data_IF_237376979340
#
_entry.id   IF_237376979340
#
_cell.length_a   1.000
_cell.length_b   1.000
_cell.length_c   1.000
_cell.angle_alpha   90.00
_cell.angle_beta   90.00
_cell.angle_gamma   90.00
#
_symmetry.space_group_name_H-M   'P 1'
#
loop_
_entity.id
_entity.type
_entity.pdbx_description
1 polymer ?
#
# COMPACT_ATOMS: atom_id res chain seq x y z
N UNK A 1 22.54 2.07 -15.26
CA UNK A 1 22.63 1.82 -16.26
C UNK A 1 20.62 1.80 -16.44
N UNK A 2 19.85 2.39 -18.00
CA UNK A 2 19.08 2.65 -18.44
C UNK A 2 18.59 1.23 -18.15
N UNK A 3 17.08 1.31 -18.43
CA UNK A 3 15.78 0.02 -18.58
C UNK A 3 15.82 0.15 -20.18
N UNK A 4 15.92 -1.35 -20.81
CA UNK A 4 15.65 -0.88 -22.55
C UNK A 4 14.96 -1.74 -22.51
N UNK A 5 13.68 -1.53 -23.22
CA UNK A 5 13.00 -2.15 -23.60
C UNK A 5 13.06 -2.43 -25.41
N UNK A 6 13.24 -3.33 -26.04
CA UNK A 6 13.41 -4.15 -26.80
C UNK A 6 11.47 -4.64 -27.89
N UNK A 7 11.08 -4.65 -28.99
CA UNK A 7 10.02 -4.89 -29.93
C UNK A 7 10.78 -5.34 -31.09
N UNK A 8 9.77 -6.55 -31.11
CA UNK A 8 10.50 -7.67 -32.50
C UNK A 8 9.20 -8.52 -32.51
N UNK A 9 9.33 -9.37 -33.95
CA UNK A 9 8.30 -10.19 -34.94
C UNK A 9 9.00 -11.04 -35.24
N UNK A 10 10.42 -10.86 -35.34
CA UNK A 10 11.26 -11.99 -36.09
C UNK A 10 12.05 -13.30 -35.38
N UNK A 11 12.51 -14.06 -36.17
CA UNK A 11 12.96 -14.97 -35.66
C UNK A 11 14.88 -14.29 -35.57
N UNK A 12 15.23 -13.31 -35.88
CA UNK A 12 16.04 -12.74 -36.01
C UNK A 12 16.39 -11.59 -34.85
N UNK A 13 14.94 -11.19 -34.08
CA UNK A 13 14.65 -10.41 -33.01
C UNK A 13 15.21 -10.82 -31.76
N UNK A 14 15.04 -12.29 -31.86
CA UNK A 14 15.06 -13.18 -31.04
C UNK A 14 16.46 -13.22 -29.86
N UNK A 15 17.26 -12.86 -30.33
CA UNK A 15 18.78 -12.44 -29.22
C UNK A 15 18.29 -11.24 -28.61
N UNK A 16 18.38 -10.15 -29.38
CA UNK A 16 17.98 -8.58 -29.26
C UNK A 16 16.93 -8.56 -27.91
N UNK A 17 15.62 -9.41 -28.38
CA UNK A 17 14.46 -9.67 -27.15
C UNK A 17 14.82 -10.14 -25.82
N UNK A 18 15.62 -11.34 -26.09
CA UNK A 18 16.23 -12.15 -24.86
C UNK A 18 17.06 -11.47 -24.38
N UNK A 19 18.34 -10.33 -24.88
CA UNK A 19 19.01 -9.33 -24.19
C UNK A 19 18.42 -8.01 -23.35
N UNK A 20 17.36 -7.92 -23.96
CA UNK A 20 17.34 -6.61 -23.80
C UNK A 20 16.42 -6.89 -21.99
N UNK A 21 16.21 -5.83 -21.24
CA UNK A 21 15.55 -5.84 -19.45
C UNK A 21 14.36 -5.83 -19.85
N UNK A 22 13.34 -5.88 -21.02
CA UNK A 22 12.24 -6.25 -20.83
C UNK A 22 11.89 -6.36 -23.05
N UNK A 23 11.89 -7.72 -23.00
CA UNK A 23 11.64 -8.19 -24.62
C UNK A 23 10.21 -8.06 -24.81
N UNK A 24 9.78 -7.03 -25.75
CA UNK A 24 8.32 -7.58 -26.39
C UNK A 24 8.22 -8.26 -27.53
N UNK A 25 7.28 -9.08 -28.06
CA UNK A 25 7.15 -9.86 -29.12
C UNK A 25 5.63 -9.25 -29.58
N UNK A 26 5.39 -9.84 -30.86
CA UNK A 26 4.39 -9.72 -31.46
C UNK A 26 3.36 -10.88 -30.89
N UNK A 27 1.93 -10.52 -30.67
CA UNK A 27 1.24 -12.06 -30.74
C UNK A 27 0.97 -12.76 -32.18
N UNK A 28 0.31 -11.53 -32.80
CA UNK A 28 -0.25 -11.92 -34.66
C UNK A 28 0.77 -12.14 -35.55
N UNK A 29 1.51 -11.94 -35.48
CA UNK A 29 2.71 -11.40 -36.29
C UNK A 29 4.01 -12.12 -36.15
N UNK A 30 4.11 -11.82 -34.43
CA UNK A 30 4.95 -12.81 -34.44
C UNK A 30 5.73 -14.01 -34.44
N UNK A 31 6.59 -14.83 -34.79
CA UNK A 31 7.03 -16.09 -34.89
C UNK A 31 7.11 -16.72 -33.48
N UNK A 32 6.93 -17.81 -33.61
CA UNK A 32 7.05 -18.91 -32.13
C UNK A 32 8.16 -18.46 -31.55
N UNK A 33 9.23 -18.31 -32.15
CA UNK A 33 10.70 -18.11 -31.76
C UNK A 33 10.58 -16.82 -30.85
N UNK A 34 10.21 -15.73 -31.46
CA UNK A 34 10.29 -14.84 -30.82
C UNK A 34 9.58 -14.09 -29.41
N UNK A 35 8.16 -15.13 -29.68
CA UNK A 35 7.06 -15.05 -28.28
C UNK A 35 7.35 -15.94 -27.08
N UNK A 36 8.38 -16.94 -27.67
CA UNK A 36 9.35 -18.02 -26.67
C UNK A 36 10.37 -16.87 -25.68
N UNK A 37 11.01 -16.25 -26.41
CA UNK A 37 12.20 -15.51 -25.80
C UNK A 37 11.79 -14.28 -24.98
N UNK A 38 10.63 -13.95 -25.43
CA UNK A 38 9.99 -11.92 -24.85
C UNK A 38 9.79 -12.62 -23.73
N UNK A 39 9.69 -11.38 -23.06
CA UNK A 39 8.67 -11.20 -21.65
C UNK A 39 7.71 -10.82 -21.71
N UNK A 40 7.21 -10.17 -22.61
CA UNK A 40 6.15 -9.80 -22.89
C UNK A 40 5.30 -10.34 -24.30
N UNK A 41 4.16 -11.01 -24.49
CA UNK A 41 3.76 -11.05 -25.87
C UNK A 41 2.17 -9.75 -25.83
N UNK A 42 2.72 -9.01 -26.77
CA UNK A 42 1.42 -8.25 -26.98
C UNK A 42 0.41 -8.76 -27.97
N UNK A 43 -0.34 -9.39 -27.51
CA UNK A 43 -1.76 -9.92 -28.16
C UNK A 43 -2.42 -9.72 -29.68
N UNK A 44 -2.76 -8.26 -29.45
CA UNK A 44 -3.36 -7.76 -30.49
C UNK A 44 -1.84 -6.43 -31.38
N UNK A 45 -1.23 -7.00 -31.12
CA UNK A 45 -0.07 -6.02 -31.96
C UNK A 45 -0.17 -4.71 -31.97
N UNK A 46 -0.87 -4.37 -31.19
CA UNK A 46 -0.91 -2.69 -30.81
C UNK A 46 -0.20 -1.79 -29.72
N UNK A 47 0.45 -1.29 -30.49
CA UNK A 47 1.85 -0.34 -29.58
C UNK A 47 1.32 0.49 -28.79
N UNK A 48 -0.08 0.79 -29.10
CA UNK A 48 -1.01 1.63 -27.96
C UNK A 48 -1.36 0.83 -26.54
N UNK A 49 -1.24 -0.32 -26.60
CA UNK A 49 -1.83 -1.56 -25.57
C UNK A 49 -0.36 -1.12 -24.41
N UNK A 50 0.83 -1.13 -24.85
CA UNK A 50 2.17 -0.87 -24.21
C UNK A 50 2.37 0.12 -23.55
N UNK A 51 1.91 1.61 -24.11
CA UNK A 51 1.23 2.81 -23.10
C UNK A 51 0.61 2.70 -22.29
N UNK A 52 -0.39 1.90 -22.58
CA UNK A 52 -1.75 1.74 -21.25
C UNK A 52 -1.07 0.72 -20.37
N UNK A 53 -0.24 -0.13 -20.56
CA UNK A 53 -0.30 -1.10 -19.83
C UNK A 53 1.26 -0.33 -18.71
N UNK A 54 1.90 0.51 -19.25
CA UNK A 54 2.65 1.38 -18.23
C UNK A 54 2.07 2.15 -17.46
N UNK A 55 0.86 2.81 -17.68
CA UNK A 55 0.22 3.69 -17.40
C UNK A 55 -0.62 2.65 -15.89
N UNK A 56 -0.96 1.73 -16.26
CA UNK A 56 -1.70 0.85 -15.38
C UNK A 56 -0.37 0.67 -14.25
N UNK A 57 0.58 0.01 -14.94
CA UNK A 57 1.68 -0.61 -14.38
C UNK A 57 2.04 0.28 -13.15
N UNK A 58 2.02 1.98 -13.24
CA UNK A 58 2.71 3.03 -12.80
C UNK A 58 1.21 3.25 -11.51
N UNK A 59 0.12 3.07 -11.59
CA UNK A 59 -0.72 2.97 -11.10
C UNK A 59 -0.69 2.07 -10.16
N UNK A 60 -0.58 0.77 -10.56
CA UNK A 60 -0.68 -0.37 -8.93
C UNK A 60 0.49 -0.38 -8.49
N UNK A 61 1.87 -0.14 -8.86
CA UNK A 61 2.73 0.47 -7.72
C UNK A 61 2.31 1.77 -7.16
N UNK A 62 1.54 2.83 -7.78
CA UNK A 62 1.34 3.64 -6.51
C UNK A 62 0.50 3.36 -5.13
N UNK A 63 -0.42 2.30 -6.24
CA UNK A 63 -1.84 2.02 -4.89
C UNK A 63 -0.92 0.87 -4.17
N UNK A 64 0.07 0.14 -4.91
CA UNK A 64 1.08 -1.22 -3.49
C UNK A 64 1.70 -0.29 -2.36
N UNK A 65 2.27 0.80 -2.85
CA UNK A 65 2.84 1.73 -1.99
C UNK A 65 1.94 3.04 -1.21
N UNK A 66 0.73 2.71 -1.56
CA UNK A 66 -0.24 3.71 -0.09
C UNK A 66 -0.53 2.73 0.43
N UNK A 67 -0.55 1.47 0.17
CA UNK A 67 -1.17 -0.11 0.90
C UNK A 67 -0.14 -0.05 1.89
N UNK A 68 0.95 -0.12 1.39
CA UNK A 68 2.10 -0.03 2.84
C UNK A 68 2.33 0.70 3.89
N UNK A 69 1.79 2.00 2.98
CA UNK A 69 2.09 2.91 4.17
C UNK A 69 1.07 3.18 4.77
N UNK A 70 -0.60 2.63 4.31
CA UNK A 70 -1.18 2.41 5.14
C UNK A 70 -1.05 1.56 6.17
N UNK A 71 -0.45 0.19 6.01
CA UNK A 71 -0.06 -0.81 7.01
C UNK A 71 0.71 -0.62 8.23
N UNK A 72 1.88 0.21 7.47
CA UNK A 72 2.93 0.52 8.32
C UNK A 72 2.68 1.80 9.32
N UNK A 73 1.78 2.51 8.91
CA UNK A 73 1.30 3.65 10.05
C UNK A 73 0.19 3.48 11.26
N UNK A 74 -0.43 2.16 10.21
CA UNK A 74 -1.81 1.33 11.64
C UNK A 74 -0.63 0.02 12.19
N UNK A 75 0.00 -0.52 12.02
CA UNK A 75 0.66 -1.54 12.65
C UNK A 75 1.92 -1.53 13.44
N UNK A 76 2.45 -0.03 12.99
CA UNK A 76 3.31 0.61 14.18
C UNK A 76 3.08 0.87 15.89
N UNK A 77 1.83 1.45 15.33
CA UNK A 77 1.09 2.20 16.86
C UNK A 77 0.42 0.73 17.23
N UNK A 78 0.07 -0.30 16.80
CA UNK A 78 -0.67 -1.66 17.08
C UNK A 78 0.71 -2.06 17.87
N UNK A 79 1.70 -2.35 17.36
CA UNK A 79 2.95 -3.51 17.94
C UNK A 79 3.35 -2.61 18.66
N UNK A 80 3.39 -1.31 18.95
CA UNK A 80 4.12 -0.21 20.04
C UNK A 80 3.92 -0.54 21.49
N UNK A 81 1.92 -0.19 20.89
CA UNK A 81 1.03 -0.16 22.11
C UNK A 81 0.79 -1.53 22.86
N UNK A 82 0.94 -2.46 21.86
CA UNK A 82 0.88 -4.13 22.77
C UNK A 82 2.30 -4.14 23.08
N UNK A 83 3.08 -3.75 23.19
CA UNK A 83 4.35 -3.89 23.69
C UNK A 83 4.73 -2.97 25.29
N UNK A 84 3.92 -1.80 24.99
CA UNK A 84 5.09 -0.48 25.85
C UNK A 84 3.50 -0.84 27.20
N UNK A 85 2.59 -1.03 26.80
CA UNK A 85 1.25 -0.91 27.99
C UNK A 85 1.92 -2.19 29.17
N UNK A 86 2.17 -3.40 28.73
CA UNK A 86 2.60 -4.72 29.68
C UNK A 86 3.91 -3.99 30.23
N UNK A 87 4.41 -3.33 29.56
CA UNK A 87 6.17 -2.99 30.16
C UNK A 87 6.05 -1.95 31.13
N UNK A 88 4.87 -1.01 30.96
CA UNK A 88 4.48 0.30 31.73
C UNK A 88 4.17 -0.75 33.38
N UNK A 89 3.94 -2.04 33.32
CA UNK A 89 3.12 -2.41 34.67
C UNK A 89 1.27 -2.50 34.31
N UNK A 90 0.75 -2.62 33.46
CA UNK A 90 -0.59 -2.49 32.62
C UNK A 90 -1.32 -3.34 32.49
N UNK A 91 -2.38 -3.86 32.41
CA UNK A 91 -3.10 -4.82 32.10
C UNK A 91 -3.12 -4.55 30.51
N UNK A 92 -3.20 -6.16 29.65
CA UNK A 92 -2.89 -6.05 28.56
C UNK A 92 -4.19 -5.32 27.96
N UNK A 93 -3.63 -4.42 26.70
CA UNK A 93 -4.47 -3.80 26.00
C UNK A 93 -5.74 -4.71 25.05
N UNK A 94 -4.65 -5.49 24.00
CA UNK A 94 -5.32 -6.05 23.30
C UNK A 94 -6.15 -7.50 23.24
N UNK A 95 -6.91 -8.01 23.65
CA UNK A 95 -7.35 -9.08 23.33
C UNK A 95 -7.27 -10.23 22.02
N UNK A 96 -6.97 -11.46 22.31
CA UNK A 96 -6.74 -12.13 20.47
C UNK A 96 -8.03 -11.73 19.53
N UNK A 97 -9.54 -12.08 20.39
CA UNK A 97 -10.26 -11.03 19.84
C UNK A 97 -10.51 -9.67 18.70
N UNK A 98 -10.01 -8.85 19.42
CA UNK A 98 -9.45 -7.59 19.21
C UNK A 98 -8.76 -7.25 17.76
N UNK A 99 -7.35 -8.55 18.34
CA UNK A 99 -6.30 -8.37 17.25
C UNK A 99 -6.96 -8.70 15.60
N UNK A 100 -8.31 -10.40 15.91
CA UNK A 100 -8.81 -10.98 14.70
C UNK A 100 -9.15 -9.91 13.91
N UNK A 101 -10.18 -9.10 15.00
CA UNK A 101 -11.18 -8.17 14.17
C UNK A 101 -10.37 -7.25 13.03
N UNK A 102 -9.46 -6.76 14.12
CA UNK A 102 -8.71 -5.59 12.82
C UNK A 102 -8.24 -5.80 11.52
N UNK A 103 -7.94 -7.02 12.10
CA UNK A 103 -6.80 -8.11 10.98
C UNK A 103 -7.28 -8.96 9.68
N UNK A 104 -8.95 -9.44 9.90
CA UNK A 104 -9.72 -9.86 9.16
C UNK A 104 -10.49 -8.77 9.08
N UNK A 105 -11.49 -7.92 9.18
CA UNK A 105 -12.22 -6.57 8.79
C UNK A 105 -11.85 -5.24 8.59
N UNK A 106 -11.22 -4.42 10.01
CA UNK A 106 -10.39 -3.38 9.26
C UNK A 106 -9.87 -3.38 8.42
N UNK A 107 -8.59 -3.89 8.64
CA UNK A 107 -7.26 -3.84 7.53
C UNK A 107 -7.78 -4.30 6.15
N UNK A 108 -8.10 -5.16 5.88
CA UNK A 108 -8.88 -5.60 4.24
C UNK A 108 -9.67 -4.58 3.80
N UNK A 109 -10.92 -3.99 4.50
CA UNK A 109 -11.53 -3.21 4.15
C UNK A 109 -11.09 -1.65 4.12
N UNK A 110 -9.98 -1.20 4.59
CA UNK A 110 -9.56 0.17 4.39
C UNK A 110 -8.68 0.18 3.23
N UNK A 111 -7.74 -1.51 2.95
CA UNK A 111 -6.73 -1.90 1.60
C UNK A 111 -7.20 -1.95 0.46
N UNK A 112 -8.92 -2.39 0.58
CA UNK A 112 -9.91 -2.44 -0.95
C UNK A 112 -9.48 -0.77 -1.16
N UNK A 113 -9.62 0.14 -0.47
CA UNK A 113 -9.51 1.72 -1.07
C UNK A 113 -8.31 1.93 -2.03
N UNK A 114 -7.18 1.61 -1.52
CA UNK A 114 -6.05 1.67 -2.51
C UNK A 114 -5.99 0.89 -3.55
N UNK A 115 -6.55 0.33 -3.69
CA UNK A 115 -6.87 -0.96 -5.10
C UNK A 115 -7.60 -0.28 -5.90
N UNK A 116 -8.35 0.50 -5.53
CA UNK A 116 -9.08 1.34 -6.57
C UNK A 116 -8.89 2.88 -6.91
N UNK A 117 -7.91 3.30 -6.56
CA UNK A 117 -7.64 4.44 -6.57
C UNK A 117 -7.32 5.11 -7.98
N UNK A 118 -8.12 6.09 -8.20
CA UNK A 118 -8.08 6.44 -9.86
C UNK A 118 -6.77 6.84 -10.39
N UNK A 119 -5.89 7.19 -11.26
CA UNK A 119 -4.50 7.48 -11.63
C UNK A 119 -4.03 8.78 -11.38
N UNK A 120 -3.39 9.26 -10.86
CA UNK A 120 -3.35 10.77 -10.61
C UNK A 120 -2.13 11.60 -11.84
N UNK A 121 -1.75 10.35 -11.89
CA UNK A 121 -0.20 11.19 -12.81
C UNK A 121 -0.16 10.42 -14.22
N UNK A 122 -0.83 11.57 -15.23
CA UNK A 122 -0.84 10.67 -16.46
C UNK A 122 0.52 10.59 -17.32
N UNK A 123 1.25 9.50 -18.30
CA UNK A 123 2.33 9.70 -18.90
C UNK A 123 3.54 10.61 -18.41
N UNK A 124 2.87 11.26 -17.48
CA UNK A 124 4.43 12.31 -17.12
C UNK A 124 5.76 11.39 -16.99
N UNK A 125 6.95 11.83 -17.50
CA UNK A 125 7.82 11.56 -17.10
C UNK A 125 8.27 11.42 -15.74
N UNK A 126 8.55 10.51 -15.19
CA UNK A 126 9.38 10.09 -14.02
C UNK A 126 10.80 10.32 -13.60
N UNK A 127 11.24 11.13 -13.14
CA UNK A 127 12.95 10.71 -12.77
C UNK A 127 13.02 10.21 -12.45
N UNK A 128 14.68 9.52 -12.75
CA UNK A 128 15.48 8.57 -12.62
C UNK A 128 15.36 8.38 -10.47
N UNK A 129 15.17 9.06 -10.06
CA UNK A 129 15.94 9.34 -8.96
C UNK A 129 14.20 8.97 -7.56
N UNK A 130 13.39 9.17 -8.75
CA UNK A 130 11.82 8.98 -7.80
C UNK A 130 11.40 7.32 -7.89
N UNK A 131 12.43 6.89 -9.07
CA UNK A 131 11.88 5.24 -9.08
C UNK A 131 12.62 4.39 -8.14
N UNK A 132 14.30 4.88 -8.09
CA UNK A 132 15.17 3.48 -7.20
C UNK A 132 14.49 3.83 -5.51
N UNK A 133 14.35 4.38 -5.25
CA UNK A 133 13.30 4.30 -3.77
C UNK A 133 12.01 4.27 -3.51
N UNK A 134 11.33 3.26 -2.76
CA UNK A 134 10.26 2.86 -2.73
C UNK A 134 9.75 4.34 -1.43
N UNK A 135 9.83 4.65 -0.60
CA UNK A 135 9.43 5.79 0.03
C UNK A 135 10.67 7.09 0.09
N UNK A 136 10.45 8.22 -0.30
CA UNK A 136 11.51 9.30 -0.28
C UNK A 136 11.51 9.43 1.45
N UNK A 137 12.33 10.16 2.00
CA UNK A 137 13.28 10.21 3.53
C UNK A 137 11.71 11.10 3.87
N UNK A 138 10.62 11.84 3.25
CA UNK A 138 9.82 12.94 3.67
C UNK A 138 8.99 11.74 3.91
N UNK A 139 8.46 10.47 3.14
CA UNK A 139 7.22 9.62 3.25
C UNK A 139 7.72 8.66 4.61
N UNK A 140 9.13 8.42 4.78
CA UNK A 140 9.58 7.60 6.25
C UNK A 140 8.96 8.60 7.35
N UNK A 141 9.90 9.78 7.18
CA UNK A 141 9.49 10.57 8.12
C UNK A 141 7.96 10.97 8.58
N UNK A 142 6.92 11.34 7.79
CA UNK A 142 5.62 11.12 7.80
C UNK A 142 4.77 10.03 8.08
N UNK A 143 5.31 8.44 8.03
CA UNK A 143 5.15 7.43 8.38
C UNK A 143 5.68 7.69 10.14
N UNK A 144 6.81 7.73 10.56
CA UNK A 144 7.51 7.79 11.85
C UNK A 144 6.51 8.47 12.79
N UNK A 145 6.12 9.65 12.10
CA UNK A 145 5.34 10.79 12.89
C UNK A 145 4.29 10.74 13.28
N UNK A 146 3.29 9.56 12.14
CA UNK A 146 1.69 9.29 12.35
C UNK A 146 2.06 8.47 13.28
N UNK A 147 2.73 7.13 13.31
CA UNK A 147 3.03 5.96 14.18
C UNK A 147 3.41 6.24 15.68
N UNK A 148 4.06 7.43 16.01
CA UNK A 148 4.36 7.87 17.55
C UNK A 148 3.54 8.45 17.59
N UNK A 149 2.53 9.68 17.57
CA UNK A 149 1.34 10.31 17.49
C UNK A 149 0.23 9.50 17.92
N UNK A 150 0.21 8.64 17.16
CA UNK A 150 -1.19 7.41 17.56
C UNK A 150 -0.71 6.39 18.44
N UNK A 151 0.29 5.92 18.74
CA UNK A 151 0.99 5.31 20.16
C UNK A 151 0.49 6.28 21.35
N UNK A 152 0.90 7.75 21.17
CA UNK A 152 1.10 8.35 22.08
C UNK A 152 -0.45 8.80 22.38
N UNK A 153 -1.11 8.89 21.41
CA UNK A 153 -2.72 8.93 21.81
C UNK A 153 -3.61 7.94 22.40
N UNK A 154 -2.77 6.72 21.88
CA UNK A 154 -3.62 5.87 22.26
C UNK A 154 -2.71 5.10 23.95
N UNK A 155 -1.61 5.15 24.09
CA UNK A 155 -1.52 5.23 25.46
C UNK A 155 -2.13 6.36 26.43
N UNK A 156 -1.69 7.32 26.29
CA UNK A 156 -2.64 8.48 26.88
C UNK A 156 -3.64 7.88 27.22
N UNK A 157 -4.25 7.46 26.39
CA UNK A 157 -6.20 7.47 26.05
C UNK A 157 -6.11 6.09 27.16
N UNK A 158 -5.64 5.51 26.78
CA UNK A 158 -5.46 4.22 27.79
C UNK A 158 -5.30 4.19 29.28
N UNK A 159 -4.05 5.24 29.40
CA UNK A 159 -4.16 5.64 30.66
C UNK A 159 -5.32 6.35 31.60
N UNK A 160 -5.49 7.47 31.06
CA UNK A 160 -6.09 8.05 31.42
C UNK A 160 -7.94 7.50 31.71
N UNK A 161 -8.23 6.59 31.01
CA UNK A 161 -9.11 5.81 31.10
C UNK A 161 -9.34 4.46 31.97
N UNK A 162 -8.32 4.15 32.19
CA UNK A 162 -7.99 3.19 33.16
C UNK A 162 -8.31 3.68 34.77
N UNK A 163 -8.30 5.08 34.96
CA UNK A 163 -8.31 5.90 36.30
C UNK A 163 -7.84 4.98 37.32
N UNK A 164 -8.24 5.57 39.13
CA UNK A 164 -7.78 4.77 39.79
C UNK A 164 -8.73 3.46 40.36
N UNK A 165 -9.82 3.19 39.66
CA UNK A 165 -10.69 2.49 39.95
C UNK A 165 -10.16 0.80 38.97
N UNK A 166 -9.42 1.44 38.01
CA UNK A 166 -8.61 0.08 37.08
C UNK A 166 -10.00 -0.34 36.04
N UNK A 167 -10.72 0.35 35.60
CA UNK A 167 -11.56 -0.10 34.76
C UNK A 167 -10.88 -0.46 33.48
N UNK A 168 -10.73 -1.89 33.39
CA UNK A 168 -9.69 -2.14 32.30
C UNK A 168 -10.60 -2.42 31.04
N UNK A 169 -12.19 -2.91 30.97
CA UNK A 169 -12.50 -2.44 30.30
C UNK A 169 -13.43 -1.48 28.93
N UNK A 170 -13.31 -0.53 29.92
CA UNK A 170 -13.65 0.71 29.14
C UNK A 170 -12.12 1.04 28.50
N UNK A 171 -11.28 1.15 29.68
CA UNK A 171 -9.76 1.66 28.81
C UNK A 171 -9.58 0.93 27.26
N UNK A 172 -9.83 -0.29 27.17
CA UNK A 172 -9.91 -1.13 26.43
C UNK A 172 -10.23 -0.40 24.97
N UNK A 173 -11.54 -0.49 25.61
CA UNK A 173 -12.93 -0.01 24.54
C UNK A 173 -12.51 1.60 24.20
N UNK A 174 -11.87 2.47 24.49
CA UNK A 174 -11.56 3.56 24.33
C UNK A 174 -10.01 3.36 23.45
N UNK A 175 -8.80 2.62 24.11
CA UNK A 175 -7.93 2.53 23.01
C UNK A 175 -8.20 2.11 21.80
N UNK A 176 -9.50 1.00 21.54
CA UNK A 176 -9.55 0.28 20.60
C UNK A 176 -10.36 1.36 19.18
N UNK A 177 -11.17 2.17 20.20
CA UNK A 177 -11.72 3.61 19.30
C UNK A 177 -11.15 4.56 18.99
N UNK A 178 -10.07 4.72 19.80
CA UNK A 178 -9.07 5.63 19.20
C UNK A 178 -7.58 5.21 18.12
N UNK A 179 -7.62 3.56 17.77
CA UNK A 179 -6.93 2.50 17.01
C UNK A 179 -7.56 2.80 15.43
N UNK A 180 -8.96 2.53 15.79
CA UNK A 180 -9.77 2.40 14.80
C UNK A 180 -10.02 4.04 13.66
N UNK A 181 -10.37 4.89 14.83
CA UNK A 181 -10.27 6.35 14.25
C UNK A 181 -9.22 7.01 13.92
N UNK A 182 -8.19 6.61 13.90
CA UNK A 182 -6.51 6.70 13.56
C UNK A 182 -6.52 5.90 12.23
N UNK A 183 -6.96 4.51 12.19
CA UNK A 183 -6.99 3.98 11.01
C UNK A 183 -7.92 4.51 9.73
N UNK A 184 -9.04 5.14 10.57
CA UNK A 184 -10.23 5.72 9.32
C UNK A 184 -9.59 6.94 8.67
N UNK A 185 -9.00 8.42 9.82
CA UNK A 185 -8.54 9.12 9.59
C UNK A 185 -7.24 9.12 8.51
N UNK A 186 -6.05 8.03 8.75
CA UNK A 186 -5.20 7.38 7.98
C UNK A 186 -5.95 7.05 6.42
N UNK A 187 -6.78 6.29 6.59
CA UNK A 187 -7.33 5.74 5.14
C UNK A 187 -7.55 7.28 4.46
N UNK A 188 -9.04 8.25 4.85
CA UNK A 188 -9.19 8.83 4.41
C UNK A 188 -7.97 9.91 4.39
N UNK A 189 -6.90 10.61 4.69
CA UNK A 189 -6.08 11.27 4.25
C UNK A 189 -5.17 10.41 3.31
N UNK A 190 -4.78 9.55 2.83
CA UNK A 190 -4.22 8.57 2.20
C UNK A 190 -4.78 8.85 0.75
N UNK A 191 -5.86 8.30 0.65
CA UNK A 191 -6.83 7.99 -0.81
C UNK A 191 -7.33 9.58 -0.92
N UNK A 192 -6.87 10.83 0.08
CA UNK A 192 -7.52 12.08 -0.60
C UNK A 192 -8.98 12.14 -0.70
N UNK A 193 -9.58 10.83 -0.42
CA UNK A 193 -11.14 10.76 -0.39
C UNK A 193 -12.08 10.89 -2.15
N UNK A 194 -10.36 10.40 -3.16
CA UNK A 194 -10.78 10.57 -4.24
C UNK A 194 -11.76 9.73 -4.80
N UNK A 195 -12.01 8.50 -4.35
CA UNK A 195 -13.01 7.55 -4.71
C UNK A 195 -13.91 7.27 -4.00
N UNK A 196 -15.50 6.93 -4.71
CA UNK A 196 -16.53 6.44 -3.68
C UNK A 196 -16.21 5.26 -2.89
N UNK A 197 -15.38 4.34 -2.82
CA UNK A 197 -15.07 3.08 -1.93
C UNK A 197 -14.58 3.83 -0.51
N UNK A 198 -13.21 4.77 -1.03
CA UNK A 198 -13.40 5.33 -0.02
C UNK A 198 -13.66 6.27 0.97
N UNK A 199 -15.04 6.56 1.00
CA UNK A 199 -16.14 7.32 1.83
C UNK A 199 -16.68 5.98 2.38
N UNK A 200 -16.86 4.93 1.77
CA UNK A 200 -17.87 3.67 2.48
C UNK A 200 -16.48 3.49 3.27
N UNK A 201 -15.58 2.67 3.13
CA UNK A 201 -13.93 2.53 3.95
C UNK A 201 -14.01 3.03 5.21
N UNK A 202 -14.17 4.59 4.88
CA UNK A 202 -14.21 5.51 6.31
C UNK A 202 -15.20 5.18 7.41
N UNK A 203 -16.44 5.16 6.51
CA UNK A 203 -18.00 5.23 7.35
C UNK A 203 -18.13 3.63 7.96
N UNK A 204 -17.51 2.31 7.13
CA UNK A 204 -17.32 1.57 7.76
C UNK A 204 -16.53 0.96 8.96
N UNK A 205 -15.07 1.54 9.37
CA UNK A 205 -14.33 1.57 10.45
C UNK A 205 -14.68 2.32 11.55
#
# INVERSE_FOLDING_TARGET
GELVAVTGDGVNDAPALRGADVGIAMGQRGTQAAREVASIVLLDDNFATIIRAIGEGRQLFQNLRQSFAYLLMVHAPLVATAALIPLLGYPLLYLPIHIVWLELIIHPTALLVFQNLPSSDGLSPVTRERQRRFYSGRAWASIGLVSVVATGVIVLGYDLNLGEDLDVPQARSMAMAALITASASITAVLSRLRSHNAWIAVVAT
#
